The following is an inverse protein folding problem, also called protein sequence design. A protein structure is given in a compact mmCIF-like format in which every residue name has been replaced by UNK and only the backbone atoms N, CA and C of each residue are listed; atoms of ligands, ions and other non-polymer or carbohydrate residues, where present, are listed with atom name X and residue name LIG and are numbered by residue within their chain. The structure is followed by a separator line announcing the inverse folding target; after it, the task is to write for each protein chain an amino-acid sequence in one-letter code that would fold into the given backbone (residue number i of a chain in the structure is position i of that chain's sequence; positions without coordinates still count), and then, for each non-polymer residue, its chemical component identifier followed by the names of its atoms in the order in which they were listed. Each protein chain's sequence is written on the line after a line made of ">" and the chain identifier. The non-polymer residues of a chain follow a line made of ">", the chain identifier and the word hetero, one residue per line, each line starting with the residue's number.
data_IF_392992839335
#
_entry.id   IF_392992839335
#
_cell.length_a   1.000
_cell.length_b   1.000
_cell.length_c   1.000
_cell.angle_alpha   90.00
_cell.angle_beta   90.00
_cell.angle_gamma   90.00
#
_symmetry.space_group_name_H-M   'P 1'
#
loop_
_entity.id
_entity.type
_entity.pdbx_description
1 polymer ?
#
# COMPACT_ATOMS: atom_id res chain seq x y z
N UNK A 1 -25.39 4.44 -9.41
CA UNK A 1 -24.68 5.69 -9.75
C UNK A 1 -23.34 5.59 -9.97
N UNK A 2 -22.48 4.75 -9.42
CA UNK A 2 -20.70 4.90 -8.56
C UNK A 2 -20.56 4.43 -10.60
N UNK A 3 -20.94 3.72 -11.28
CA UNK A 3 -20.75 3.40 -12.58
C UNK A 3 -20.96 4.00 -13.65
N UNK A 4 -21.54 5.04 -13.56
CA UNK A 4 -22.25 5.97 -14.67
C UNK A 4 -21.08 6.74 -14.75
N UNK A 5 -20.67 7.09 -16.72
CA UNK A 5 -20.08 7.66 -17.26
C UNK A 5 -19.61 9.17 -16.50
N UNK A 6 -18.07 9.71 -15.91
CA UNK A 6 -18.11 10.77 -15.46
C UNK A 6 -18.56 10.61 -14.06
N UNK A 7 -19.02 10.17 -13.29
CA UNK A 7 -19.47 10.01 -11.70
C UNK A 7 -17.93 9.38 -11.12
N UNK A 8 -17.26 10.34 -10.71
CA UNK A 8 -16.13 10.28 -10.23
C UNK A 8 -16.42 10.55 -8.41
N UNK A 9 -15.40 10.53 -7.28
CA UNK A 9 -16.11 10.10 -5.85
C UNK A 9 -16.57 11.67 -5.65
N UNK A 10 -15.49 12.76 -6.01
CA UNK A 10 -16.45 13.99 -5.68
C UNK A 10 -18.05 14.38 -5.86
N UNK A 11 -18.11 13.55 -7.84
CA UNK A 11 -19.38 13.69 -7.70
C UNK A 11 -20.38 12.93 -7.02
N UNK A 12 -20.26 11.55 -6.66
CA UNK A 12 -21.03 10.35 -6.07
C UNK A 12 -21.03 11.10 -4.84
N UNK A 13 -20.39 11.66 -4.01
CA UNK A 13 -20.65 12.56 -2.44
C UNK A 13 -21.39 13.69 -2.84
N UNK A 14 -21.83 14.35 -4.01
CA UNK A 14 -22.96 15.79 -3.87
C UNK A 14 -24.00 14.60 -4.43
N UNK A 15 -24.26 13.51 -5.35
CA UNK A 15 -25.43 12.97 -5.35
C UNK A 15 -25.65 12.33 -4.22
N UNK A 16 -24.64 11.52 -3.47
CA UNK A 16 -25.23 11.33 -1.81
C UNK A 16 -25.87 12.11 -1.08
N UNK A 17 -25.27 13.32 -0.69
CA UNK A 17 -25.86 14.39 -0.18
C UNK A 17 -26.92 15.13 -0.75
N UNK A 18 -27.75 14.51 -1.78
CA UNK A 18 -29.10 15.16 -1.86
C UNK A 18 -29.55 14.26 -0.77
N UNK A 19 -30.07 13.39 0.02
CA UNK A 19 -30.86 12.35 0.84
C UNK A 19 -30.85 11.04 0.21
N UNK A 20 -31.97 10.36 0.10
CA UNK A 20 -32.02 9.23 0.13
C UNK A 20 -32.00 8.33 -1.23
N UNK A 21 -30.76 7.22 -1.43
CA UNK A 21 -30.69 7.01 -2.45
C UNK A 21 -31.27 6.56 -3.13
N UNK A 22 -32.43 6.15 -3.72
CA UNK A 22 -33.43 5.19 -4.51
C UNK A 22 -34.26 6.67 -4.60
N UNK A 23 -34.63 7.66 -3.85
CA UNK A 23 -35.31 9.03 -4.60
C UNK A 23 -34.31 9.62 -5.42
N UNK A 24 -33.01 10.04 -5.45
CA UNK A 24 -32.14 10.20 -5.75
C UNK A 24 -31.45 9.54 -7.27
N UNK A 25 -31.99 7.93 -7.30
CA UNK A 25 -32.21 7.20 -8.29
C UNK A 25 -32.74 7.83 -9.33
N UNK A 26 -34.37 7.83 -8.56
CA UNK A 26 -35.27 8.41 -9.51
C UNK A 26 -35.01 9.30 -10.57
N UNK A 27 -34.87 10.45 -9.27
CA UNK A 27 -34.11 11.85 -10.08
C UNK A 27 -33.37 11.98 -11.07
N UNK A 28 -32.66 11.23 -10.66
CA UNK A 28 -31.11 10.53 -11.99
C UNK A 28 -32.13 9.94 -13.24
N UNK A 29 -32.48 9.51 -12.91
CA UNK A 29 -33.67 9.00 -14.11
C UNK A 29 -34.49 9.43 -14.95
N UNK A 30 -34.77 9.77 -14.57
CA UNK A 30 -35.94 11.40 -14.82
C UNK A 30 -35.14 12.80 -15.09
N UNK A 31 -33.74 12.64 -15.10
CA UNK A 31 -33.30 14.02 -15.54
C UNK A 31 -33.57 15.49 -14.64
N UNK A 32 -33.97 15.11 -13.21
CA UNK A 32 -33.93 16.14 -12.43
C UNK A 32 -33.49 16.03 -11.06
N UNK A 33 -31.87 16.21 -11.39
CA UNK A 33 -30.91 16.28 -10.95
C UNK A 33 -30.68 17.92 -10.41
N UNK A 34 -29.93 18.79 -9.69
CA UNK A 34 -29.42 20.10 -9.53
C UNK A 34 -28.78 20.12 -9.79
N UNK A 35 -28.08 21.09 -10.76
CA UNK A 35 -26.91 21.43 -11.37
C UNK A 35 -25.86 21.54 -10.49
N UNK A 36 -25.83 21.25 -9.24
CA UNK A 36 -25.05 21.54 -8.45
C UNK A 36 -24.26 20.04 -7.89
N UNK A 37 -24.89 19.18 -8.31
CA UNK A 37 -24.00 17.78 -8.73
C UNK A 37 -23.03 17.50 -9.57
N UNK A 38 -23.37 18.14 -10.89
CA UNK A 38 -21.93 18.33 -11.98
C UNK A 38 -20.88 19.01 -11.52
N UNK A 39 -20.00 18.46 -12.46
CA UNK A 39 -18.45 19.44 -11.45
C UNK A 39 -18.35 20.32 -13.13
N UNK A 40 -18.35 21.53 -12.82
CA UNK A 40 -18.25 22.87 -13.84
C UNK A 40 -17.43 22.82 -14.92
N UNK A 41 -16.38 21.77 -14.95
CA UNK A 41 -15.42 21.56 -16.04
C UNK A 41 -15.16 21.24 -17.10
N UNK A 42 -16.09 20.43 -18.00
CA UNK A 42 -15.78 20.02 -19.17
C UNK A 42 -17.57 20.27 -20.03
N UNK A 43 -18.24 20.00 -19.38
CA UNK A 43 -19.51 20.04 -20.41
C UNK A 43 -20.82 20.89 -19.25
N UNK A 44 -21.86 21.70 -20.03
CA UNK A 44 -22.74 21.98 -19.13
C UNK A 44 -23.41 21.24 -18.52
N UNK A 45 -23.97 21.03 -17.05
CA UNK A 45 -24.38 20.58 -16.50
C UNK A 45 -25.63 19.74 -16.80
N UNK A 46 -26.55 20.45 -17.49
CA UNK A 46 -27.70 19.76 -18.45
C UNK A 46 -27.60 18.49 -19.17
N UNK A 47 -26.71 18.82 -20.26
CA UNK A 47 -26.10 17.90 -20.78
C UNK A 47 -25.56 16.82 -20.38
N UNK A 48 -25.01 16.65 -19.40
CA UNK A 48 -24.34 15.92 -18.17
C UNK A 48 -25.30 14.89 -17.46
N UNK A 49 -26.31 15.35 -17.25
CA UNK A 49 -27.47 15.59 -16.26
C UNK A 49 -28.23 14.06 -17.34
N UNK A 50 -28.39 14.76 -18.70
CA UNK A 50 -28.86 14.07 -19.80
C UNK A 50 -28.69 12.87 -19.98
N UNK A 51 -27.38 13.00 -20.36
CA UNK A 51 -26.49 11.70 -20.52
C UNK A 51 -26.96 10.58 -19.13
N UNK A 52 -26.03 10.97 -18.00
CA UNK A 52 -26.47 10.18 -16.70
C UNK A 52 -27.85 9.62 -16.78
N UNK A 53 -29.06 10.33 -16.79
CA UNK A 53 -30.31 9.98 -16.96
C UNK A 53 -30.45 9.29 -18.48
N UNK A 54 -29.97 8.90 -19.69
CA UNK A 54 -30.27 8.33 -20.62
C UNK A 54 -29.43 6.88 -20.33
N UNK A 55 -28.00 6.84 -19.44
CA UNK A 55 -27.52 5.77 -19.00
C UNK A 55 -28.32 5.02 -17.71
N UNK A 56 -29.03 5.66 -17.00
CA UNK A 56 -29.55 4.83 -15.90
C UNK A 56 -30.94 3.98 -16.08
N UNK A 57 -31.19 4.82 -17.11
CA UNK A 57 -33.17 3.79 -17.61
C UNK A 57 -32.22 2.37 -18.51
N UNK A 58 -31.39 2.31 -18.91
CA UNK A 58 -30.36 1.24 -19.60
C UNK A 58 -30.11 0.41 -18.18
N UNK A 59 -30.13 0.88 -17.12
CA UNK A 59 -29.30 0.15 -16.09
C UNK A 59 -30.29 -0.51 -15.42
N UNK A 60 -30.16 -1.72 -14.65
CA UNK A 60 -31.35 -2.68 -13.24
C UNK A 60 -30.16 -2.54 -12.32
N UNK A 61 -30.29 -1.96 -11.39
CA UNK A 61 -30.00 -1.85 -10.02
C UNK A 61 -29.57 -3.64 -9.47
N UNK A 62 -30.81 -4.59 -9.90
CA UNK A 62 -30.59 -6.04 -8.91
C UNK A 62 -29.92 -6.46 -10.28
N UNK A 63 -29.42 -6.43 -11.57
CA UNK A 63 -28.49 -7.09 -12.33
C UNK A 63 -27.34 -6.70 -11.40
N UNK A 64 -26.77 -5.22 -11.08
CA UNK A 64 -25.99 -5.16 -10.45
C UNK A 64 -25.53 -5.97 -9.14
N UNK A 65 -26.50 -5.86 -8.47
CA UNK A 65 -26.25 -6.48 -7.37
C UNK A 65 -25.94 -8.15 -7.49
N UNK A 66 -26.83 -8.95 -8.08
CA UNK A 66 -26.44 -10.24 -8.94
C UNK A 66 -24.93 -10.36 -9.43
N UNK A 67 -24.83 -9.30 -10.23
CA UNK A 67 -22.93 -9.35 -10.48
C UNK A 67 -22.36 -9.30 -9.42
N UNK A 68 -22.47 -8.37 -8.51
CA UNK A 68 -21.50 -8.69 -7.37
C UNK A 68 -21.43 -9.35 -6.61
N UNK A 69 -22.35 -10.16 -6.25
CA UNK A 69 -22.61 -11.21 -5.20
C UNK A 69 -21.92 -12.85 -5.90
N UNK A 70 -22.07 -12.59 -7.36
CA UNK A 70 -21.53 -13.90 -8.48
C UNK A 70 -19.98 -13.89 -8.14
N UNK A 71 -19.36 -11.95 -7.74
CA UNK A 71 -18.13 -11.96 -7.91
C UNK A 71 -17.39 -11.95 -6.70
N UNK A 72 -18.51 -12.35 -5.61
CA UNK A 72 -18.22 -11.99 -4.47
C UNK A 72 -17.71 -10.55 -3.80
N UNK A 73 -17.81 -9.47 -4.82
CA UNK A 73 -17.92 -8.31 -4.10
C UNK A 73 -18.77 -7.75 -2.99
N UNK A 74 -18.35 -7.18 -1.91
CA UNK A 74 -19.06 -6.74 -0.78
C UNK A 74 -19.26 -5.21 -1.23
N UNK A 75 -20.15 -4.32 -1.06
CA UNK A 75 -20.24 -2.97 -0.74
C UNK A 75 -20.63 -2.34 0.65
N UNK A 76 -19.73 -1.20 1.36
CA UNK A 76 -20.07 -0.87 2.42
C UNK A 76 -20.51 0.73 1.90
N UNK A 77 -20.94 1.48 2.25
CA UNK A 77 -21.40 2.68 2.22
C UNK A 77 -21.69 3.81 3.77
N UNK A 78 -21.04 4.92 3.28
CA UNK A 78 -20.41 5.97 4.24
C UNK A 78 -22.28 5.81 5.25
N UNK A 79 -22.03 5.86 6.71
CA UNK A 79 -22.93 5.79 7.56
C UNK A 79 -23.71 4.67 7.44
N UNK A 80 -23.73 3.33 6.68
CA UNK A 80 -24.23 2.10 6.63
C UNK A 80 -23.05 1.44 7.67
N UNK A 81 -23.95 -0.15 8.27
CA UNK A 81 -22.97 -0.94 8.44
C UNK A 81 -21.87 -1.29 8.04
N UNK A 82 -20.60 -1.64 8.71
CA UNK A 82 -19.11 -1.79 8.59
C UNK A 82 -18.66 -1.40 7.84
N UNK A 83 -18.76 -0.19 7.51
CA UNK A 83 -18.47 0.91 7.02
C UNK A 83 -17.28 1.87 8.42
N UNK A 84 -15.56 2.00 7.94
CA UNK A 84 -14.37 2.25 8.93
C UNK A 84 -14.70 3.62 9.69
N UNK A 85 -14.80 3.33 10.66
CA UNK A 85 -14.76 4.15 12.01
C UNK A 85 -14.10 5.27 11.61
N UNK A 86 -12.67 4.89 11.18
CA UNK A 86 -11.48 5.64 10.89
C UNK A 86 -12.16 6.85 9.91
N UNK A 87 -12.57 6.22 8.68
CA UNK A 87 -13.20 7.23 7.33
C UNK A 87 -14.34 8.20 7.91
N UNK A 88 -15.53 7.85 8.82
CA UNK A 88 -16.46 8.70 8.95
C UNK A 88 -16.71 9.93 9.32
N UNK A 89 -15.69 10.49 9.88
CA UNK A 89 -14.88 11.29 10.39
C UNK A 89 -13.71 12.43 9.63
N UNK A 90 -13.20 11.83 8.19
CA UNK A 90 -12.32 11.67 7.49
C UNK A 90 -12.75 13.48 6.40
N UNK A 91 -12.46 14.26 6.31
CA UNK A 91 -12.02 15.34 5.60
C UNK A 91 -12.74 14.81 4.26
N UNK A 92 -12.33 13.86 3.50
CA UNK A 92 -12.67 13.21 2.27
C UNK A 92 -12.93 11.74 1.35
N UNK A 93 -14.41 11.69 2.81
CA UNK A 93 -14.74 10.27 2.86
C UNK A 93 -14.97 9.71 1.43
N UNK A 94 -14.52 8.25 1.28
CA UNK A 94 -14.99 7.14 0.21
C UNK A 94 -16.82 7.56 0.30
N UNK A 95 -17.78 7.45 -0.50
CA UNK A 95 -19.21 7.21 0.00
C UNK A 95 -19.24 6.01 -0.35
N UNK A 96 -18.57 5.13 -0.89
CA UNK A 96 -18.69 3.81 -1.00
C UNK A 96 -17.58 2.85 -1.01
N UNK A 97 -16.84 1.78 -0.44
CA UNK A 97 -16.12 0.86 -1.03
C UNK A 97 -16.83 -0.18 -1.12
N UNK A 98 -16.25 -0.83 -2.23
CA UNK A 98 -16.27 -2.41 -2.94
C UNK A 98 -14.93 -3.06 -2.23
N UNK A 99 -15.55 -4.12 -1.64
CA UNK A 99 -14.46 -4.35 -0.79
C UNK A 99 -14.55 -6.28 -1.44
N UNK A 100 -13.22 -7.15 -1.45
CA UNK A 100 -13.13 -8.52 -1.34
C UNK A 100 -12.64 -8.80 -0.34
N UNK A 101 -12.72 -10.17 0.64
CA UNK A 101 -12.64 -9.97 1.81
C UNK A 101 -13.06 -9.41 2.52
N UNK A 102 -12.82 -9.55 4.06
CA UNK A 102 -13.34 -9.24 5.56
C UNK A 102 -13.25 -7.26 5.83
N UNK A 103 -14.35 -7.13 5.78
CA UNK A 103 -14.24 -5.67 6.42
C UNK A 103 -13.91 -5.31 7.88
N UNK A 104 -14.30 -6.66 8.68
CA UNK A 104 -13.47 -6.44 9.89
C UNK A 104 -12.55 -6.22 10.23
N UNK A 105 -11.44 -6.71 9.05
CA UNK A 105 -10.18 -6.04 9.38
C UNK A 105 -9.44 -5.08 9.40
N UNK A 106 -10.42 -3.82 9.48
CA UNK A 106 -10.39 -2.71 9.22
C UNK A 106 -10.61 -2.00 10.79
N UNK A 107 -11.56 -3.00 12.18
CA UNK A 107 -11.94 -2.15 12.74
C UNK A 107 -10.48 -2.42 13.73
N UNK A 108 -9.31 -3.22 13.93
CA UNK A 108 -8.27 -2.84 14.43
C UNK A 108 -7.47 -2.29 13.75
N UNK A 109 -6.75 -1.69 14.35
CA UNK A 109 -5.99 -0.61 14.82
C UNK A 109 -5.46 -0.74 13.50
N UNK A 110 -5.07 0.20 12.83
CA UNK A 110 -4.48 0.46 11.19
C UNK A 110 -3.21 0.87 11.34
N UNK A 111 -1.80 0.39 10.33
CA UNK A 111 -0.68 1.17 9.69
C UNK A 111 -0.90 1.37 8.76
N UNK A 112 -0.23 2.07 7.66
CA UNK A 112 0.09 2.21 6.73
C UNK A 112 1.47 2.37 6.58
N UNK A 113 1.92 1.12 5.75
CA UNK A 113 3.10 1.09 5.25
C UNK A 113 3.33 1.19 4.12
N UNK A 114 4.06 2.37 3.27
CA UNK A 114 4.19 3.04 2.32
C UNK A 114 5.61 3.25 1.67
N UNK A 115 6.01 3.17 0.10
CA UNK A 115 7.11 3.61 0.00
C UNK A 115 7.51 3.64 -1.61
N UNK A 116 8.43 3.52 -1.73
CA UNK A 116 9.10 3.41 -3.50
C UNK A 116 8.92 1.92 -4.23
N UNK A 117 8.27 2.26 -5.57
CA UNK A 117 7.90 1.28 -6.55
C UNK A 117 9.29 0.60 -6.54
N UNK A 118 10.20 1.19 -6.68
CA UNK A 118 11.95 0.53 -6.86
C UNK A 118 12.35 0.39 -5.75
N UNK A 119 12.39 0.14 -4.97
CA UNK A 119 12.80 -0.64 -3.72
C UNK A 119 14.02 -1.55 -3.35
N UNK A 120 14.93 -1.14 -2.83
CA UNK A 120 16.47 -1.62 -2.68
C UNK A 120 15.40 -3.21 -2.11
N UNK A 121 16.66 -4.33 -2.07
CA UNK A 121 16.55 -5.19 -1.00
C UNK A 121 16.21 -5.09 0.26
N UNK A 122 17.29 -4.14 1.27
CA UNK A 122 17.28 -3.56 2.17
C UNK A 122 15.39 -2.91 2.58
N UNK A 123 15.09 -2.45 1.97
CA UNK A 123 13.60 -1.55 2.25
C UNK A 123 12.25 -2.62 1.83
N UNK A 124 12.51 -3.71 0.91
CA UNK A 124 11.65 -4.54 1.10
C UNK A 124 11.81 -5.68 2.34
N UNK A 125 12.91 -5.76 2.81
CA UNK A 125 13.35 -6.85 3.87
C UNK A 125 12.64 -5.86 5.00
N UNK A 126 12.65 -4.56 5.25
CA UNK A 126 12.22 -3.85 6.22
C UNK A 126 10.74 -4.00 5.92
N UNK A 127 9.90 -3.40 5.09
CA UNK A 127 9.03 -3.28 4.80
C UNK A 127 8.22 -4.76 5.08
N UNK A 128 8.89 -5.96 4.51
CA UNK A 128 8.47 -7.15 4.86
C UNK A 128 8.64 -7.57 6.30
N UNK A 129 9.13 -7.08 7.04
CA UNK A 129 9.32 -7.80 8.55
C UNK A 129 8.48 -6.68 9.43
N UNK A 130 8.31 -5.56 9.17
CA UNK A 130 7.06 -4.61 9.74
C UNK A 130 5.83 -5.23 9.61
N UNK A 131 5.69 -5.50 8.20
CA UNK A 131 4.10 -6.02 7.66
C UNK A 131 4.17 -7.44 8.63
N UNK A 132 5.17 -8.09 8.82
CA UNK A 132 4.84 -9.42 9.65
C UNK A 132 4.71 -9.08 11.45
N UNK A 133 5.38 -8.46 11.65
CA UNK A 133 5.57 -8.33 13.01
C UNK A 133 3.95 -7.37 13.41
N UNK A 134 4.12 -6.23 12.86
CA UNK A 134 2.39 -5.67 13.06
C UNK A 134 1.64 -6.35 12.97
N UNK A 135 1.67 -7.51 12.05
CA UNK A 135 -0.07 -7.88 12.17
C UNK A 135 0.15 -9.28 12.99
N UNK A 136 1.41 -9.53 13.82
CA UNK A 136 1.87 -10.85 14.65
C UNK A 136 1.18 -10.01 15.86
N UNK A 137 0.92 -8.54 16.13
CA UNK A 137 0.81 -7.95 17.49
C UNK A 137 -0.62 -7.57 17.21
N UNK A 138 -1.71 -8.15 15.72
CA UNK A 138 -2.84 -7.64 16.14
C UNK A 138 -3.02 -6.59 15.21
N UNK A 139 -2.17 -5.45 14.52
CA UNK A 139 -2.46 -4.85 13.29
C UNK A 139 -2.60 -4.79 12.13
N UNK A 140 -3.62 -4.12 11.53
CA UNK A 140 -3.82 -4.17 10.29
C UNK A 140 -2.85 -3.28 9.39
N UNK A 141 -1.86 -4.22 8.52
CA UNK A 141 -1.52 -3.38 7.83
C UNK A 141 -1.90 -3.28 6.61
N UNK A 142 -2.22 -1.57 6.39
CA UNK A 142 -2.85 -0.65 4.82
C UNK A 142 -2.03 -0.55 3.93
N UNK A 143 -1.80 -0.32 2.87
CA UNK A 143 -1.20 0.09 1.96
C UNK A 143 -2.08 -0.21 0.54
N UNK A 144 -1.38 0.10 -0.36
CA UNK A 144 -1.51 0.63 -2.24
C UNK A 144 -1.29 -0.73 -2.45
N UNK A 145 -1.14 -1.65 -2.41
CA UNK A 145 -0.46 -3.14 -3.23
C UNK A 145 0.23 -2.82 -4.69
N UNK A 146 1.03 -1.73 -5.04
CA UNK A 146 1.94 -1.30 -5.50
C UNK A 146 3.54 -2.64 -5.68
N UNK A 147 3.99 -2.23 -6.57
CA UNK A 147 5.16 -2.67 -6.34
C UNK A 147 6.05 -2.01 -4.93
N UNK A 148 7.33 -2.95 -5.41
CA UNK A 148 7.96 -2.44 -3.98
C UNK A 148 7.75 -2.97 -2.55
N UNK A 149 7.88 -1.32 -2.11
CA UNK A 149 7.34 -1.60 -0.47
C UNK A 149 6.07 -1.79 -0.14
N UNK A 150 5.09 -1.28 -0.90
CA UNK A 150 3.69 -1.97 -0.30
C UNK A 150 3.41 -3.67 -0.36
N UNK A 151 3.73 -3.83 -1.59
CA UNK A 151 3.91 -5.38 -2.40
C UNK A 151 5.15 -6.15 -0.92
N UNK A 152 5.98 -5.82 -0.30
CA UNK A 152 6.87 -6.50 0.76
C UNK A 152 6.02 -6.53 1.87
N UNK A 153 5.15 -5.37 1.99
CA UNK A 153 4.53 -5.36 3.73
C UNK A 153 3.26 -6.03 3.53
N UNK A 154 2.54 -5.83 2.45
CA UNK A 154 1.51 -6.93 2.17
C UNK A 154 2.11 -8.30 2.55
N UNK A 155 3.12 -8.75 1.86
CA UNK A 155 3.25 -10.42 1.64
C UNK A 155 3.78 -10.57 3.29
N UNK A 156 4.69 -9.59 3.82
CA UNK A 156 4.82 -9.55 5.81
C UNK A 156 3.11 -10.22 6.50
N UNK A 157 2.52 -8.78 5.90
CA UNK A 157 1.22 -9.37 6.83
C UNK A 157 1.15 -10.37 6.79
N UNK A 158 0.83 -10.86 5.80
CA UNK A 158 0.38 -12.19 5.43
C UNK A 158 0.51 -13.58 5.84
N UNK A 159 1.84 -13.32 6.41
CA UNK A 159 2.58 -14.35 7.73
C UNK A 159 2.49 -14.23 8.87
N UNK A 160 1.54 -12.68 9.29
CA UNK A 160 1.36 -12.25 10.86
C UNK A 160 0.44 -12.90 11.19
N UNK A 161 -0.59 -13.06 10.94
CA UNK A 161 -1.75 -13.38 11.40
C UNK A 161 -3.14 -12.59 11.40
N UNK A 162 -3.03 -11.44 11.77
CA UNK A 162 -4.07 -10.40 11.30
C UNK A 162 -3.57 -9.87 10.20
N UNK A 163 -5.07 -9.89 9.40
CA UNK A 163 -5.13 -10.07 7.67
C UNK A 163 -4.49 -8.61 7.19
N UNK A 164 -3.95 -8.07 6.39
CA UNK A 164 -3.67 -7.16 5.59
C UNK A 164 -4.94 -6.27 4.91
N UNK A 165 -5.22 -4.81 4.96
CA UNK A 165 -5.77 -4.38 4.03
C UNK A 165 -5.23 -3.82 2.47
N UNK A 166 -5.56 -4.00 1.11
CA UNK A 166 -4.76 -3.56 0.59
C UNK A 166 -6.45 -1.90 -0.31
N UNK A 167 -6.06 -1.13 -0.27
CA UNK A 167 -6.59 -0.22 -1.30
C UNK A 167 -6.31 0.19 -2.34
N UNK A 168 -7.17 -0.08 -3.65
CA UNK A 168 -6.40 -0.18 -5.06
C UNK A 168 -6.86 0.73 -5.61
N UNK A 169 -6.41 1.22 -6.72
CA UNK A 169 -6.76 2.40 -7.56
C UNK A 169 -7.37 2.16 -8.90
N UNK A 170 -8.08 0.89 -8.70
CA UNK A 170 -9.03 0.08 -9.97
C UNK A 170 -10.02 -0.68 -8.73
N UNK A 171 -11.08 -1.46 -9.57
CA UNK A 171 -12.11 -2.18 -9.40
C UNK A 171 -11.19 -3.00 -8.64
N UNK A 172 -11.85 -3.18 -6.99
CA UNK A 172 -11.56 -4.73 -6.77
C UNK A 172 -11.33 -6.00 -7.46
N UNK A 173 -11.85 -6.35 -8.49
CA UNK A 173 -11.77 -7.59 -9.68
C UNK A 173 -10.70 -7.24 -10.56
N UNK A 174 -9.78 -6.21 -10.63
CA UNK A 174 -8.97 -5.81 -11.27
C UNK A 174 -7.85 -5.14 -11.03
N UNK A 175 -7.12 -5.50 -9.79
CA UNK A 175 -5.98 -4.71 -8.98
C UNK A 175 -5.19 -4.64 -10.04
N UNK A 176 -4.19 -3.91 -9.91
CA UNK A 176 -3.06 -3.24 -10.57
C UNK A 176 -1.74 -3.20 -9.71
N UNK A 177 -0.60 -3.42 -9.92
CA UNK A 177 -0.23 -3.84 -10.87
C UNK A 177 -0.64 -5.63 -11.20
N UNK A 178 -0.50 -6.12 -12.48
CA UNK A 178 -0.87 -7.80 -12.59
C UNK A 178 0.29 -8.52 -12.12
N UNK A 179 1.35 -8.33 -11.87
CA UNK A 179 1.87 -9.16 -11.29
C UNK A 179 1.83 -9.29 -9.96
N UNK A 180 1.04 -8.41 -9.29
CA UNK A 180 0.90 -8.45 -7.81
C UNK A 180 -0.78 -9.36 -7.82
N UNK A 181 -0.81 -10.15 -8.73
CA UNK A 181 -2.29 -10.59 -8.56
C UNK A 181 -1.85 -11.69 -7.30
N UNK A 182 -1.31 -12.75 -7.21
CA UNK A 182 -1.30 -13.58 -6.56
C UNK A 182 -1.59 -12.68 -5.17
N UNK A 183 -0.50 -12.01 -5.13
CA UNK A 183 -0.49 -10.98 -3.96
C UNK A 183 -1.94 -10.71 -3.17
N UNK A 184 -2.42 -10.12 -4.55
CA UNK A 184 -3.91 -9.33 -4.40
C UNK A 184 -4.97 -10.64 -3.71
N UNK A 185 -5.03 -11.27 -4.71
CA UNK A 185 -5.74 -12.99 -3.96
C UNK A 185 -5.40 -13.46 -2.55
N UNK A 186 -4.38 -13.15 -2.02
CA UNK A 186 -3.81 -13.89 -0.89
C UNK A 186 -4.51 -12.57 0.35
N UNK A 187 -4.15 -11.36 0.12
CA UNK A 187 -4.80 -10.41 0.91
C UNK A 187 -6.49 -10.55 0.76
N UNK A 188 -6.95 -10.59 -0.30
CA UNK A 188 -8.57 -10.86 -0.03
C UNK A 188 -9.29 -11.82 0.72
N UNK A 189 -8.37 -12.88 0.44
CA UNK A 189 -8.60 -14.36 1.40
C UNK A 189 -8.22 -13.91 2.92
N UNK A 190 -7.11 -13.51 2.97
CA UNK A 190 -6.50 -13.04 4.77
C UNK A 190 -7.23 -12.50 5.33
N UNK A 191 -7.67 -11.26 4.79
CA UNK A 191 -7.67 -9.66 5.08
C UNK A 191 -9.28 -9.25 3.98
N UNK A 192 -8.91 -7.63 3.57
CA UNK A 192 -9.72 -7.32 2.41
C UNK A 192 -8.53 -6.59 1.55
N UNK A 193 -8.78 -6.95 0.57
CA UNK A 193 -9.03 -5.91 -0.65
C UNK A 193 -10.16 -5.12 -1.21
N UNK A 194 -9.93 -3.75 -0.68
CA UNK A 194 -11.21 -2.35 -1.36
C UNK A 194 -10.94 -1.53 -2.11
N UNK A 195 -11.43 -0.89 -3.01
CA UNK A 195 -11.49 0.16 -3.75
C UNK A 195 -12.73 1.18 -3.65
N UNK A 196 -12.26 2.27 -3.59
CA UNK A 196 -13.89 3.07 -4.47
C UNK A 196 -14.08 2.99 -5.63
N UNK A 197 -13.73 2.51 -6.49
CA UNK A 197 -13.71 2.03 -7.60
C UNK A 197 -15.27 1.19 -7.98
N UNK A 198 -16.40 0.92 -8.68
CA UNK A 198 -16.90 -0.03 -8.98
C UNK A 198 -15.91 -1.14 -9.65
N UNK A 199 -16.02 -2.49 -9.37
CA UNK A 199 -15.85 -3.56 -10.38
C UNK A 199 -15.93 -3.30 -11.90
N UNK A 200 -14.84 -3.69 -12.55
CA UNK A 200 -14.54 -4.02 -14.09
C UNK A 200 -14.19 -2.44 -14.75
N UNK A 201 -13.70 -1.24 -13.51
CA UNK A 201 -13.06 -0.37 -13.59
C UNK A 201 -11.38 -0.81 -13.74
N UNK A 202 -11.15 -0.04 -14.86
CA UNK A 202 -9.31 -0.16 -14.67
C UNK A 202 -8.35 0.65 -13.93
N UNK A 203 -7.36 0.42 -13.94
CA UNK A 203 -6.51 1.20 -13.34
C UNK A 203 -5.98 2.57 -14.36
N UNK A 204 -5.39 3.76 -13.80
CA UNK A 204 -5.29 4.64 -14.26
C UNK A 204 -4.52 5.87 -13.51
N UNK A 205 -3.24 6.52 -14.19
CA UNK A 205 -2.58 6.88 -13.14
C UNK A 205 -2.64 7.65 -12.62
N UNK A 206 -3.71 8.76 -12.44
CA UNK A 206 -4.30 9.58 -11.63
C UNK A 206 -4.93 8.93 -10.55
N UNK A 207 -5.56 8.07 -10.44
CA UNK A 207 -6.32 7.10 -9.71
C UNK A 207 -5.39 7.02 -8.58
N UNK A 208 -3.63 6.50 -8.84
CA UNK A 208 -2.97 6.34 -7.76
C UNK A 208 -3.24 7.27 -6.53
N UNK A 209 -2.83 8.97 -6.30
CA UNK A 209 -2.52 9.57 -5.90
C UNK A 209 -3.91 9.61 -5.19
N UNK A 210 -4.96 9.89 -5.79
CA UNK A 210 -6.38 10.01 -5.05
C UNK A 210 -6.85 8.92 -4.39
N UNK A 211 -6.91 7.38 -4.44
CA UNK A 211 -6.53 6.40 -3.57
C UNK A 211 -5.83 6.67 -2.23
N UNK A 212 -4.51 7.08 -2.31
CA UNK A 212 -3.78 7.42 -1.39
C UNK A 212 -4.45 8.30 -0.32
N UNK A 213 -5.30 9.10 -0.13
CA UNK A 213 -5.78 9.46 0.68
C UNK A 213 -6.92 8.64 1.48
N UNK A 214 -7.15 7.44 1.07
CA UNK A 214 -8.11 6.58 1.41
C UNK A 214 -7.29 5.55 2.77
N UNK A 215 -6.00 5.26 1.76
CA UNK A 215 -4.90 4.88 2.56
C UNK A 215 -4.32 5.72 3.79
N UNK A 216 -4.35 6.87 3.96
CA UNK A 216 -3.96 7.35 4.76
C UNK A 216 -5.29 7.82 6.13
N UNK A 217 -6.30 7.61 5.40
CA UNK A 217 -7.26 8.11 6.14
C UNK A 217 -7.90 6.66 7.23
N UNK A 218 -7.17 5.49 6.70
CA UNK A 218 -7.80 4.28 7.54
C UNK A 218 -6.43 4.36 8.61
N UNK A 219 -5.31 4.89 8.70
CA UNK A 219 -4.37 4.55 9.50
C UNK A 219 -4.17 5.19 10.10
N UNK A 220 -4.01 4.91 11.41
CA UNK A 220 -3.78 5.84 12.85
C UNK A 220 -2.01 6.63 12.21
N UNK A 221 -1.00 5.45 12.06
CA UNK A 221 0.19 5.58 11.77
C UNK A 221 0.50 5.65 10.59
N UNK A 222 1.10 6.49 9.70
CA UNK A 222 1.72 5.79 8.40
C UNK A 222 3.63 5.65 8.35
N UNK A 223 3.83 4.63 8.10
CA UNK A 223 5.17 4.16 7.83
C UNK A 223 5.51 4.32 6.89
N UNK A 224 6.57 5.36 6.53
CA UNK A 224 7.47 5.26 5.01
C UNK A 224 8.90 4.83 5.08
N UNK A 225 9.29 3.89 4.03
CA UNK A 225 9.88 2.94 4.27
C UNK A 225 11.48 2.96 3.53
N UNK A 226 10.99 3.57 2.08
CA UNK A 226 12.00 4.30 1.56
C UNK A 226 11.22 5.12 0.31
N UNK A 227 11.69 6.51 0.22
CA UNK A 227 11.01 7.54 -1.23
C UNK A 227 11.79 8.28 -1.57
N UNK A 228 12.11 8.62 -2.21
CA UNK A 228 12.71 9.75 -2.99
C UNK A 228 11.63 11.36 -2.56
N UNK A 229 12.54 12.16 -2.69
CA UNK A 229 11.72 13.60 -2.20
C UNK A 229 10.39 13.94 -2.71
N UNK A 230 10.42 13.10 -3.74
CA UNK A 230 9.13 13.49 -4.87
C UNK A 230 8.40 12.34 -5.09
N UNK A 231 8.55 11.29 -4.76
CA UNK A 231 7.56 10.25 -4.56
C UNK A 231 6.97 9.94 -4.11
N UNK A 232 6.23 8.76 -5.14
CA UNK A 232 4.16 8.97 -5.12
C UNK A 232 4.00 8.69 -3.56
N UNK A 233 5.00 8.01 -3.03
CA UNK A 233 4.60 7.78 -1.14
C UNK A 233 4.56 8.99 -0.39
N UNK A 234 5.02 10.13 -1.27
CA UNK A 234 4.82 11.47 -0.16
C UNK A 234 3.31 12.01 -0.66
N UNK A 235 3.25 11.81 -1.88
CA UNK A 235 1.21 12.27 -1.43
C UNK A 235 -0.15 11.15 -0.35
N UNK A 236 1.20 9.52 -0.01
CA UNK A 236 0.25 9.73 1.23
C UNK A 236 0.58 10.24 2.60
N UNK A 237 1.57 10.75 2.32
CA UNK A 237 2.30 11.83 3.65
C UNK A 237 1.28 12.56 3.67
N UNK A 238 1.35 13.77 2.47
CA UNK A 238 0.71 14.74 2.89
C UNK A 238 -0.84 14.83 3.14
N UNK A 239 -1.19 13.35 2.78
CA UNK A 239 -2.57 13.35 3.10
C UNK A 239 -2.27 12.76 4.51
N UNK A 240 -1.60 12.16 5.50
CA UNK A 240 -1.27 11.78 6.36
C UNK A 240 -1.69 12.92 7.34
N UNK A 241 -0.68 14.07 7.22
CA UNK A 241 -0.30 15.45 8.01
C UNK A 241 -1.68 16.35 7.73
N UNK A 242 -2.99 16.08 6.47
CA UNK A 242 -3.89 16.67 6.42
C UNK A 242 -5.07 16.33 7.14
N UNK A 243 -4.62 15.05 7.74
CA UNK A 243 -5.67 14.44 8.80
C UNK A 243 -5.28 14.02 10.63
N UNK A 244 -3.85 14.73 10.60
CA UNK A 244 -3.16 14.59 11.88
C UNK A 244 -2.85 13.33 12.24
N UNK A 245 -2.42 12.55 11.16
CA UNK A 245 -1.68 11.25 11.46
C UNK A 245 -0.18 10.68 12.02
N UNK A 246 0.07 10.41 12.63
CA UNK A 246 1.39 10.05 13.22
C UNK A 246 2.21 9.73 11.80
N UNK A 247 3.66 10.30 11.67
CA UNK A 247 4.23 10.14 10.72
C UNK A 247 5.18 9.24 10.98
N UNK A 248 5.85 7.91 10.98
CA UNK A 248 7.00 7.92 10.69
C UNK A 248 7.90 7.51 9.66
N UNK A 249 9.57 7.42 9.83
CA UNK A 249 10.10 7.42 8.50
C UNK A 249 11.58 6.28 8.92
N UNK A 250 11.76 5.29 7.99
CA UNK A 250 12.67 4.86 8.18
C UNK A 250 14.00 5.23 7.76
N UNK A 251 15.17 5.31 8.30
CA UNK A 251 16.42 6.26 7.85
C UNK A 251 17.45 5.36 7.17
N UNK A 252 17.93 5.80 6.10
CA UNK A 252 18.54 5.19 4.95
C UNK A 252 20.12 6.13 4.99
N UNK A 253 21.09 5.19 4.26
CA UNK A 253 22.07 5.96 3.47
C UNK A 253 21.98 7.48 2.89
N UNK A 254 22.14 8.96 3.54
CA UNK A 254 21.91 10.18 3.63
C UNK A 254 22.11 10.34 1.40
N UNK A 255 23.43 9.23 0.96
CA UNK A 255 23.81 9.29 -0.52
C UNK A 255 22.45 8.49 -1.05
N UNK A 256 21.71 8.32 -0.51
CA UNK A 256 21.07 6.84 -1.18
C UNK A 256 19.45 7.75 -1.63
N UNK A 257 19.37 8.09 -3.15
CA UNK A 257 18.08 8.59 -3.47
C UNK A 257 16.74 7.86 -3.19
N UNK A 258 16.52 6.85 -2.46
CA UNK A 258 15.97 6.19 -1.97
C UNK A 258 15.70 6.04 -1.25
N UNK A 259 16.33 6.88 0.06
CA UNK A 259 16.16 7.65 1.42
C UNK A 259 16.25 9.10 1.73
N UNK A 260 16.09 9.78 0.82
CA UNK A 260 16.36 10.99 0.78
C UNK A 260 14.75 11.62 0.91
N UNK A 261 14.02 10.85 0.48
CA UNK A 261 12.72 11.53 1.38
C UNK A 261 12.47 11.09 2.66
N UNK A 262 12.66 9.60 2.92
CA UNK A 262 12.59 9.21 4.54
C UNK A 262 13.75 10.05 5.38
N UNK A 263 14.71 10.60 4.75
CA UNK A 263 15.82 10.98 5.89
C UNK A 263 15.09 12.86 5.43
N UNK A 264 14.64 13.42 5.10
CA UNK A 264 13.79 14.95 4.70
C UNK A 264 13.04 14.79 5.34
N UNK A 265 11.82 13.81 5.70
CA UNK A 265 11.01 13.94 6.68
C UNK A 265 11.25 13.37 7.69
N UNK A 266 12.64 12.84 8.35
CA UNK A 266 12.79 12.65 9.49
C UNK A 266 13.43 14.40 10.10
N UNK A 267 13.79 15.03 8.72
CA UNK A 267 14.61 16.41 8.97
C UNK A 267 13.51 17.49 9.58
N UNK A 268 12.37 17.24 8.85
CA UNK A 268 11.07 18.27 9.39
C UNK A 268 10.19 17.75 10.40
N UNK A 269 10.86 16.57 11.46
CA UNK A 269 10.50 16.16 12.43
C UNK A 269 9.66 14.69 12.12
N UNK A 270 9.56 14.05 11.13
CA UNK A 270 8.85 13.31 11.39
C UNK A 270 9.93 12.06 12.71
N UNK A 271 8.98 10.99 12.90
CA UNK A 271 9.94 9.80 14.19
C UNK A 271 10.47 9.02 13.44
N UNK A 272 11.96 8.59 14.15
CA UNK A 272 12.76 7.30 13.31
C UNK A 272 11.96 6.19 13.54
N UNK A 273 11.80 5.73 12.55
CA UNK A 273 11.16 4.07 12.70
C UNK A 273 12.23 2.96 12.34
N UNK A 274 12.73 2.26 13.64
CA UNK A 274 13.64 1.41 13.77
C UNK A 274 13.32 0.21 13.42
N UNK A 275 11.92 0.05 13.96
CA UNK A 275 11.15 -1.50 13.94
C UNK A 275 9.84 -1.19 14.21
N UNK A 276 9.20 -2.45 14.59
CA UNK A 276 7.70 -2.50 15.12
C UNK A 276 7.63 -1.82 16.23
N UNK A 277 8.57 -1.76 17.32
CA UNK A 277 8.35 -1.21 18.73
C UNK A 277 8.04 0.22 18.48
N UNK A 278 8.41 0.91 17.55
CA UNK A 278 8.39 2.25 17.35
C UNK A 278 6.97 2.72 16.64
N UNK A 279 6.49 1.73 16.29
CA UNK A 279 4.84 2.04 15.52
C UNK A 279 3.95 1.75 16.42
N UNK A 280 4.54 0.51 17.54
CA UNK A 280 3.49 0.09 18.17
C UNK A 280 3.60 1.43 19.55
N UNK A 281 4.21 1.88 19.68
CA UNK A 281 4.78 3.15 20.94
C UNK A 281 3.98 4.46 19.71
N UNK A 282 3.92 4.51 19.06
CA UNK A 282 2.82 5.85 18.09
C UNK A 282 1.61 5.48 18.46
N UNK A 283 1.30 4.16 18.33
CA UNK A 283 -0.12 3.65 18.18
C UNK A 283 -1.23 3.77 19.55
N UNK A 284 0.27 4.38 20.79
CA UNK A 284 -0.51 4.37 21.78
C UNK A 284 -0.26 2.99 22.97
N UNK A 285 0.25 2.10 22.39
CA UNK A 285 0.13 0.63 22.99
C UNK A 285 1.57 1.04 23.70
N UNK A 286 1.30 -0.29 25.17
CA UNK A 286 2.43 -0.12 25.81
C UNK A 286 3.48 -1.11 25.05
N UNK A 287 4.30 -1.15 25.38
CA UNK A 287 5.70 -1.62 24.00
C UNK A 287 5.50 -2.65 24.93
N UNK A 288 5.20 -4.21 23.98
CA UNK A 288 5.61 -5.12 23.75
C UNK A 288 6.60 -5.64 23.86
N UNK A 289 7.76 -6.09 24.88
CA UNK A 289 9.26 -5.87 24.52
C UNK A 289 9.44 -7.69 23.64
N UNK A 290 9.72 -7.03 22.25
CA UNK A 290 10.15 -8.05 21.49
C UNK A 290 11.59 -7.82 21.82
N UNK A 291 12.19 -8.39 22.56
CA UNK A 291 13.62 -8.61 22.56
C UNK A 291 14.03 -8.71 20.90
N UNK A 292 15.26 -7.37 20.30
CA UNK A 292 15.94 -7.81 19.12
C UNK A 292 15.84 -9.18 18.65
N UNK A 293 15.14 -10.01 17.40
CA UNK A 293 15.45 -10.97 17.47
C UNK A 293 17.57 -11.35 17.38
N UNK A 294 17.38 -12.30 17.67
CA UNK A 294 18.97 -12.56 17.43
C UNK A 294 19.37 -12.86 16.13
N UNK A 295 20.17 -12.43 15.74
CA UNK A 295 20.67 -13.19 14.23
C UNK A 295 21.22 -14.09 14.08
N UNK A 296 20.40 -15.20 13.74
CA UNK A 296 21.09 -16.23 13.75
C UNK A 296 21.96 -16.94 12.98
N UNK A 297 21.96 -15.94 11.86
CA UNK A 297 23.12 -16.33 10.38
C UNK A 297 24.38 -16.38 11.45
N UNK A 298 25.37 -17.34 10.62
CA UNK A 298 26.53 -17.42 11.28
C UNK A 298 27.24 -16.12 10.83
N UNK A 299 28.15 -15.37 11.69
CA UNK A 299 29.14 -14.44 10.94
C UNK A 299 30.11 -14.60 10.34
N UNK A 300 29.55 -14.34 9.31
CA UNK A 300 30.82 -14.48 7.72
C UNK A 300 32.30 -14.37 8.62
N UNK A 301 33.53 -14.90 7.95
CA UNK A 301 34.77 -14.82 8.45
C UNK A 301 35.62 -14.70 7.05
N UNK A 302 36.76 -14.48 7.25
CA UNK A 302 37.77 -14.70 6.22
C UNK A 302 37.65 -12.96 4.85
N UNK A 303 37.64 -14.12 3.95
CA UNK A 303 37.39 -13.53 2.32
C UNK A 303 35.89 -13.19 2.56
N UNK A 304 34.90 -13.54 2.90
CA UNK A 304 33.43 -13.43 3.20
C UNK A 304 33.39 -11.99 4.10
N UNK A 305 33.99 -11.77 4.78
CA UNK A 305 33.56 -11.29 5.79
C UNK A 305 33.96 -9.47 4.64
N UNK A 306 35.05 -9.67 4.59
CA UNK A 306 36.14 -8.84 3.57
C UNK A 306 34.73 -8.01 2.59
N UNK A 307 34.38 -8.72 1.36
CA UNK A 307 33.38 -8.68 0.87
C UNK A 307 32.25 -7.87 1.33
N UNK A 308 31.67 -8.53 2.57
CA UNK A 308 30.80 -7.92 3.46
C UNK A 308 30.84 -6.56 3.80
N UNK A 309 32.49 -6.41 4.17
CA UNK A 309 32.14 -4.47 4.63
C UNK A 309 32.62 -4.05 3.49
N UNK A 310 33.32 -4.28 2.01
CA UNK A 310 33.19 -3.60 1.53
C UNK A 310 31.81 -3.23 0.40
N UNK A 311 31.43 -4.21 0.23
CA UNK A 311 29.46 -3.87 -0.12
C UNK A 311 28.97 -2.67 0.54
N UNK A 312 28.91 -2.98 2.11
CA UNK A 312 28.47 -2.33 3.12
C UNK A 312 26.92 -2.22 2.69
N UNK A 313 25.87 -1.50 2.78
CA UNK A 313 24.83 -1.14 2.62
C UNK A 313 23.61 -0.83 1.43
N UNK A 314 25.14 -0.76 0.19
CA UNK A 314 24.45 -0.17 -1.19
C UNK A 314 24.54 -1.37 -1.75
N UNK A 315 24.01 -1.24 -2.83
CA UNK A 315 23.77 -2.02 -3.88
C UNK A 315 25.38 -1.92 -4.87
N UNK A 316 26.12 -2.69 -4.94
CA UNK A 316 27.02 -2.63 -5.89
C UNK A 316 27.26 -3.64 -6.52
N UNK A 317 28.15 -3.54 -8.22
CA UNK A 317 28.85 -4.40 -9.11
C UNK A 317 29.39 -5.10 -8.55
N UNK A 318 29.63 -6.19 -9.39
CA UNK A 318 30.83 -7.14 -9.13
C UNK A 318 32.49 -6.72 -9.16
N UNK A 319 32.01 -6.09 -10.95
CA UNK A 319 33.62 -5.27 -11.01
C UNK A 319 33.78 -4.44 -9.85
N UNK A 320 32.80 -3.37 -9.07
CA UNK A 320 33.54 -2.53 -7.78
C UNK A 320 33.71 -3.41 -7.07
N UNK A 321 33.31 -4.14 -6.71
CA UNK A 321 33.66 -5.58 -5.63
C UNK A 321 34.86 -6.40 -5.88
N UNK A 322 35.57 -6.66 -6.80
CA UNK A 322 36.51 -7.32 -7.73
C UNK A 322 37.62 -6.02 -7.08
N UNK A 323 37.34 -4.44 -7.44
CA UNK A 323 38.40 -3.42 -7.46
C UNK A 323 38.77 -3.11 -5.90
N UNK A 324 37.44 -3.33 -5.12
CA UNK A 324 37.38 -2.59 -3.78
C UNK A 324 38.13 -3.68 -2.33
N UNK A 325 38.02 -5.44 -2.84
CA UNK A 325 37.93 -6.03 -2.20
C UNK A 325 39.61 -6.24 -2.13
N UNK A 326 39.97 -6.25 -3.47
CA UNK A 326 41.29 -6.92 -3.88
C UNK A 326 41.61 -8.48 -4.12
N UNK A 327 40.09 -9.34 -4.25
CA UNK A 327 39.96 -10.78 -3.75
C UNK A 327 39.95 -10.90 -5.88
N UNK A 328 40.78 -11.81 -6.13
CA UNK A 328 40.33 -12.44 -7.48
C UNK A 328 38.77 -12.67 -7.89
N UNK A 329 38.52 -12.37 -8.65
CA UNK A 329 37.38 -12.74 -8.92
C UNK A 329 36.50 -14.26 -8.89
N UNK A 330 37.07 -15.04 -8.73
CA UNK A 330 36.82 -16.41 -8.70
C UNK A 330 37.24 -16.63 -7.52
N UNK A 331 37.62 -16.11 -6.41
CA UNK A 331 37.21 -16.58 -5.03
C UNK A 331 35.89 -15.39 -4.89
N UNK A 332 36.03 -13.83 -5.12
CA UNK A 332 34.48 -13.16 -5.34
C UNK A 332 33.68 -13.65 -5.23
N UNK A 333 33.44 -14.43 -6.87
CA UNK A 333 32.04 -15.02 -6.59
C UNK A 333 31.82 -16.23 -6.24
N UNK A 334 33.15 -17.14 -5.51
CA UNK A 334 32.63 -18.55 -4.56
C UNK A 334 32.42 -17.49 -3.47
N UNK A 335 32.97 -16.45 -2.62
CA UNK A 335 31.86 -15.79 -1.53
C UNK A 335 31.05 -15.00 -1.62
N UNK A 336 30.68 -14.69 -2.84
CA UNK A 336 29.27 -14.43 -2.57
C UNK A 336 28.07 -15.14 -3.24
N UNK A 337 28.36 -16.57 -3.71
CA UNK A 337 27.49 -17.65 -3.39
C UNK A 337 27.30 -18.19 -2.35
N UNK A 338 28.40 -18.02 -1.59
CA UNK A 338 28.41 -18.30 -0.41
C UNK A 338 27.55 -17.48 1.08
N UNK A 339 27.76 -16.67 0.76
CA UNK A 339 27.20 -15.22 1.54
C UNK A 339 25.66 -15.45 0.51
N UNK A 340 25.08 -15.48 -0.37
CA UNK A 340 23.68 -15.77 -0.98
C UNK A 340 23.03 -17.26 -0.39
N UNK A 341 23.52 -17.85 -0.27
CA UNK A 341 23.25 -19.48 0.73
C UNK A 341 22.75 -19.28 2.25
N UNK A 342 23.61 -18.39 2.74
CA UNK A 342 23.92 -17.77 4.31
C UNK A 342 22.61 -16.67 4.44
N UNK A 343 21.87 -15.86 3.47
CA UNK A 343 21.32 -14.81 3.09
C UNK A 343 22.04 -13.94 3.78
N UNK A 344 23.33 -13.93 3.27
CA UNK A 344 23.60 -12.17 3.39
C UNK A 344 23.50 -11.35 2.69
N UNK A 345 23.38 -12.11 1.60
CA UNK A 345 23.34 -11.15 0.19
C UNK A 345 22.46 -11.49 -0.61
N UNK A 346 21.64 -10.51 -1.64
CA UNK A 346 20.99 -10.89 -2.93
C UNK A 346 21.63 -10.89 -3.89
N UNK A 347 21.44 -11.08 -4.73
CA UNK A 347 22.02 -10.31 -6.61
C UNK A 347 21.09 -10.80 -7.29
N UNK A 348 20.82 -8.86 -7.75
CA UNK A 348 19.39 -8.90 -8.86
C UNK A 348 20.46 -7.84 -9.82
N UNK A 349 19.68 -7.82 -11.28
CA UNK A 349 20.16 -6.97 -11.93
C UNK A 349 21.26 -6.51 -12.49
N UNK A 350 22.34 -7.55 -11.86
CA UNK A 350 23.99 -7.13 -12.13
C UNK A 350 24.54 -6.40 -10.75
N UNK A 351 23.64 -6.17 -10.18
CA UNK A 351 24.31 -5.92 -8.55
C UNK A 351 23.88 -6.70 -7.26
N UNK A 352 24.61 -6.47 -6.30
CA UNK A 352 24.86 -7.33 -5.13
C UNK A 352 24.28 -5.91 -3.97
N UNK A 353 23.49 -6.69 -3.30
CA UNK A 353 22.88 -6.55 -2.06
C UNK A 353 22.90 -7.06 -0.96
N UNK A 354 23.01 -6.03 -0.10
CA UNK A 354 23.20 -6.80 1.77
C UNK A 354 21.56 -6.86 1.75
N UNK A 355 21.76 -7.91 2.61
CA UNK A 355 20.23 -7.82 3.24
C UNK A 355 20.55 -7.82 4.87
N UNK A 356 19.52 -7.23 5.26
CA UNK A 356 19.36 -7.25 7.07
C UNK A 356 19.11 -8.49 7.91
N UNK A 357 18.94 -8.35 8.93
CA UNK A 357 18.87 -9.69 10.22
C UNK A 357 18.03 -10.49 9.63
N UNK A 358 16.81 -9.67 8.90
CA UNK A 358 15.42 -10.95 8.39
C UNK A 358 16.09 -11.41 7.55
N UNK A 359 17.50 -12.14 6.71
CA UNK A 359 17.77 -12.70 5.69
C UNK A 359 17.27 -13.55 4.73
N UNK A 360 16.05 -13.76 4.77
CA UNK A 360 15.57 -13.87 3.46
C UNK A 360 15.10 -13.01 1.61
N UNK A 361 15.79 -13.32 0.93
CA UNK A 361 15.33 -12.98 -0.15
C UNK A 361 13.91 -12.84 -0.04
N UNK A 362 12.93 -11.89 -0.58
CA UNK A 362 10.99 -11.97 -0.53
C UNK A 362 11.25 -12.79 -1.47
N UNK A 363 11.25 -13.52 -1.93
CA UNK A 363 10.68 -14.74 -2.95
C UNK A 363 9.30 -14.12 -3.13
N UNK A 364 9.19 -13.61 -4.05
CA UNK A 364 7.95 -12.81 -4.73
C UNK A 364 7.13 -14.05 -5.87
N UNK A 365 7.73 -14.75 -6.39
CA UNK A 365 7.85 -15.36 -7.52
C UNK A 365 7.34 -16.75 -7.81
N UNK A 366 7.83 -17.42 -6.63
CA UNK A 366 6.88 -18.96 -6.66
C UNK A 366 5.85 -19.15 -5.41
N UNK A 367 4.62 -18.90 -6.21
CA UNK A 367 3.47 -19.45 -5.41
C UNK A 367 3.10 -20.88 -6.38
N UNK A 368 3.15 -22.17 -5.85
CA UNK A 368 2.48 -23.51 -6.58
C UNK A 368 1.01 -22.99 -6.87
#
# INVERSE_FOLDING_TARGET
>A
MAGLDLVGPATLRRLAALGDPVETWERLRNGRLPASVCAARTEPPRTQIERWATQARTIDPAEIWARLRRIGVGVVSLGGPGYPEALRSDPDPPVLLFTLGDPATLDRPCVAVVGTRRATAYGRGVAHDLGRDLAANGVCVVSGLALGIDAAAHAGACRGGAGPAAVVGAGPDRPCPRSNLPLARRVATLGLLCSELPPGIGAQPWRFPVRNRIVAGLAQVVVVVESATTGGSMSTVEHAVLRNRTVLAVPGPVDAPTSAGCNALISDGAAVCSGVDDVLVALGGALSATAPRPDHRVAPTGDAAIVLDVLGWRPESVEYLVAASGLPLRSLVGELERLERSGWVVRRDGFVERLGTSGRAVDLGTIP
#
